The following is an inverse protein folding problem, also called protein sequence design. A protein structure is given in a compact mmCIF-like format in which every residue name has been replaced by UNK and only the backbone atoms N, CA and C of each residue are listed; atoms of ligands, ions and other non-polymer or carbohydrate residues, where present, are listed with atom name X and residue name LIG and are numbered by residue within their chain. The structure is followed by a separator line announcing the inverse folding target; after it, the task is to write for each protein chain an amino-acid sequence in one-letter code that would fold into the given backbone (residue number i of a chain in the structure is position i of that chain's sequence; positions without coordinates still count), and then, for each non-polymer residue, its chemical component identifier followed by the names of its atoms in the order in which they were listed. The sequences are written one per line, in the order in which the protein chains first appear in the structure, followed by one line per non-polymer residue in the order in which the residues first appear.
data_IF_445174754718
#
_entry.id   IF_445174754718
#
_cell.length_a   1.000
_cell.length_b   1.000
_cell.length_c   1.000
_cell.angle_alpha   90.00
_cell.angle_beta   90.00
_cell.angle_gamma   90.00
#
_symmetry.space_group_name_H-M   'P 1'
#
loop_
_entity.id
_entity.type
_entity.pdbx_description
1 polymer ?
#
# COMPACT_ATOMS: atom_id res chain seq x y z
N UNK A 1 -20.33 9.84 33.76
CA UNK A 1 -19.24 10.08 32.76
C UNK A 1 -19.24 11.73 33.35
N UNK A 2 -18.11 11.95 33.01
CA UNK A 2 -17.69 13.47 33.42
C UNK A 2 -18.40 14.30 31.93
N UNK A 3 -19.32 15.31 32.46
CA UNK A 3 -20.21 16.15 32.11
C UNK A 3 -19.17 17.19 30.93
N UNK A 4 -19.57 17.27 30.00
CA UNK A 4 -18.60 18.17 28.58
C UNK A 4 -18.87 19.75 29.27
N UNK A 5 -18.41 20.75 28.80
CA UNK A 5 -18.12 21.92 29.51
C UNK A 5 -17.70 22.63 28.34
N UNK A 6 -18.52 23.07 27.86
CA UNK A 6 -18.20 24.42 26.41
C UNK A 6 -17.06 25.90 27.24
N UNK A 7 -17.68 25.90 28.40
CA UNK A 7 -17.07 27.20 29.23
C UNK A 7 -15.07 26.66 28.89
N UNK A 8 -14.94 25.57 28.96
CA UNK A 8 -13.64 24.96 29.17
C UNK A 8 -12.85 25.31 28.10
N UNK A 9 -13.39 25.46 27.02
CA UNK A 9 -12.98 25.74 25.51
C UNK A 9 -12.60 26.96 25.31
N UNK A 10 -13.57 28.08 25.85
CA UNK A 10 -13.42 29.26 25.57
C UNK A 10 -11.79 30.45 25.63
N UNK A 11 -10.82 29.43 26.36
CA UNK A 11 -9.74 30.00 26.81
C UNK A 11 -8.68 29.40 26.48
N UNK A 12 -8.74 28.01 25.38
CA UNK A 12 -8.01 27.49 25.31
C UNK A 12 -7.41 28.29 23.52
N UNK A 13 -5.62 27.92 23.92
CA UNK A 13 -5.57 28.22 22.88
C UNK A 13 -5.06 27.47 21.89
N UNK A 14 -6.12 27.13 20.91
CA UNK A 14 -5.78 26.13 20.04
C UNK A 14 -4.71 25.98 18.97
N UNK A 15 -3.90 27.02 18.17
CA UNK A 15 -2.56 27.22 17.52
C UNK A 15 -1.99 26.81 17.92
N UNK A 16 -1.36 26.95 19.85
CA UNK A 16 -0.52 26.51 20.82
C UNK A 16 -0.68 25.08 20.79
N UNK A 17 -2.11 24.53 20.81
CA UNK A 17 -2.05 23.03 21.28
C UNK A 17 -2.45 21.94 19.31
N UNK A 18 -2.53 22.79 18.57
CA UNK A 18 -2.31 21.98 17.60
C UNK A 18 -0.82 22.51 17.24
N UNK A 19 -0.01 22.89 17.60
CA UNK A 19 1.48 23.24 17.75
C UNK A 19 1.93 22.05 18.36
N UNK A 20 1.75 21.95 19.74
CA UNK A 20 2.32 21.07 20.36
C UNK A 20 1.88 19.72 19.95
N UNK A 21 0.71 19.43 19.41
CA UNK A 21 -0.23 18.16 18.44
C UNK A 21 0.98 17.77 17.32
N UNK A 22 1.32 19.01 16.56
CA UNK A 22 2.19 18.54 15.47
C UNK A 22 3.70 18.53 15.91
N UNK A 23 4.36 18.59 16.85
CA UNK A 23 5.83 18.68 17.93
C UNK A 23 5.78 17.45 18.70
N UNK A 24 4.54 16.84 18.64
CA UNK A 24 4.75 15.74 20.02
C UNK A 24 4.57 14.12 18.99
N UNK A 25 4.65 14.75 17.50
CA UNK A 25 4.15 13.53 16.72
C UNK A 25 5.42 12.54 16.42
N UNK A 26 6.75 12.65 17.05
CA UNK A 26 7.60 11.75 16.80
C UNK A 26 7.12 9.98 17.19
N UNK A 27 6.47 9.81 18.32
CA UNK A 27 6.20 8.65 19.11
C UNK A 27 4.86 7.90 18.98
N UNK A 28 3.91 8.50 18.41
CA UNK A 28 2.55 8.19 18.35
C UNK A 28 1.61 7.91 17.06
N UNK A 29 2.47 7.81 15.99
CA UNK A 29 2.17 7.36 14.48
C UNK A 29 2.14 5.93 14.54
N UNK A 30 1.23 5.29 14.22
CA UNK A 30 1.19 4.23 13.69
C UNK A 30 2.06 3.28 12.71
N UNK A 31 2.95 3.94 12.21
CA UNK A 31 3.41 4.28 11.21
C UNK A 31 5.07 4.47 11.18
N UNK A 32 5.81 3.62 12.16
CA UNK A 32 7.14 3.89 12.86
C UNK A 32 8.48 4.03 11.80
N UNK A 33 8.14 2.98 11.07
CA UNK A 33 8.92 2.00 10.04
C UNK A 33 8.85 2.36 8.36
N UNK A 34 9.79 2.73 7.77
CA UNK A 34 9.70 3.41 6.26
C UNK A 34 9.99 4.72 5.87
N UNK A 35 10.28 4.43 4.79
CA UNK A 35 10.75 5.97 3.78
C UNK A 35 10.30 7.44 4.11
N UNK A 36 11.10 8.17 3.78
CA UNK A 36 10.36 10.04 3.34
C UNK A 36 9.20 10.01 2.62
N UNK A 37 8.21 10.96 3.07
CA UNK A 37 7.71 10.77 1.56
C UNK A 37 7.99 11.85 0.54
N UNK A 38 7.73 11.24 -0.84
CA UNK A 38 7.94 11.62 -1.88
C UNK A 38 6.81 12.49 -2.36
N UNK A 39 6.94 13.09 -3.44
CA UNK A 39 5.57 14.14 -4.17
C UNK A 39 5.59 13.72 -5.44
N UNK A 40 4.95 13.78 -6.49
CA UNK A 40 4.90 13.69 -8.04
C UNK A 40 4.22 14.06 -8.60
N UNK A 41 3.87 14.61 -9.67
CA UNK A 41 2.71 14.92 -10.64
C UNK A 41 2.62 13.86 -11.41
N UNK A 42 1.39 13.49 -11.62
CA UNK A 42 0.71 12.41 -12.39
C UNK A 42 0.60 12.92 -13.83
N UNK A 43 1.21 12.26 -15.18
CA UNK A 43 0.29 12.65 -16.36
C UNK A 43 -0.49 11.63 -16.62
N UNK A 44 -1.45 12.38 -17.54
CA UNK A 44 -2.60 11.69 -17.80
C UNK A 44 -2.74 11.83 -19.53
N UNK A 45 -3.16 11.09 -19.77
CA UNK A 45 -3.71 11.24 -21.64
C UNK A 45 -5.45 11.40 -21.38
N UNK A 46 -5.83 12.26 -21.60
CA UNK A 46 -7.27 12.88 -21.76
C UNK A 46 -7.91 12.26 -22.95
N UNK A 47 -9.14 11.36 -23.52
CA UNK A 47 -9.19 11.52 -24.66
C UNK A 47 -10.21 12.39 -24.97
N UNK A 48 -10.28 13.32 -25.92
CA UNK A 48 -10.92 14.60 -26.52
C UNK A 48 -12.28 14.32 -27.48
N UNK A 49 -12.26 12.49 -27.91
CA UNK A 49 -13.35 12.30 -28.26
C UNK A 49 -12.51 11.78 -30.40
N UNK A 50 -13.63 11.30 -31.18
CA UNK A 50 -13.05 10.61 -32.16
C UNK A 50 -12.73 11.51 -33.36
N UNK A 51 -11.20 11.51 -33.11
CA UNK A 51 -10.82 12.45 -34.36
C UNK A 51 -10.01 13.70 -33.60
N UNK A 52 -10.37 14.03 -32.72
CA UNK A 52 -9.73 15.08 -31.80
C UNK A 52 -8.52 15.06 -30.97
N UNK A 53 -7.91 13.54 -31.03
CA UNK A 53 -6.73 13.17 -30.48
C UNK A 53 -6.86 13.29 -29.01
N UNK A 54 -5.65 13.31 -28.11
CA UNK A 54 -5.61 13.27 -26.40
C UNK A 54 -5.14 14.57 -25.85
N UNK A 55 -5.76 14.89 -24.61
CA UNK A 55 -4.87 16.43 -24.09
C UNK A 55 -3.84 15.37 -22.87
N UNK A 56 -2.65 15.94 -22.80
CA UNK A 56 -1.77 15.78 -21.77
C UNK A 56 -2.40 16.70 -20.76
N UNK A 57 -2.93 15.87 -19.41
CA UNK A 57 -3.27 16.26 -18.43
C UNK A 57 -2.53 15.93 -16.78
N UNK A 58 -2.34 17.48 -16.69
CA UNK A 58 -1.45 17.28 -14.97
C UNK A 58 -2.26 17.20 -13.95
N UNK A 59 -2.14 16.17 -12.94
CA UNK A 59 -2.63 15.55 -11.83
C UNK A 59 -1.49 15.99 -11.02
N UNK A 60 -1.66 17.05 -9.85
CA UNK A 60 -0.42 17.09 -8.65
C UNK A 60 -0.95 16.64 -7.36
N UNK A 61 -0.13 16.63 -6.61
CA UNK A 61 -0.39 15.47 -5.20
C UNK A 61 -0.68 14.53 -5.36
N UNK A 62 0.25 13.58 -5.95
CA UNK A 62 0.44 12.20 -5.67
C UNK A 62 1.70 12.20 -4.36
N UNK A 63 0.99 11.49 -2.94
CA UNK A 63 2.13 11.78 -2.35
C UNK A 63 2.75 10.17 -1.87
N UNK A 64 3.69 9.60 -1.73
CA UNK A 64 3.91 8.44 -1.40
C UNK A 64 5.44 8.25 -1.50
N UNK A 65 5.28 7.06 -0.31
CA UNK A 65 6.54 6.04 0.29
C UNK A 65 7.37 5.13 -0.60
N UNK A 66 8.56 5.17 -1.14
CA UNK A 66 9.29 4.31 -1.88
C UNK A 66 9.21 2.93 -1.64
N UNK A 67 8.12 2.04 -2.54
CA UNK A 67 7.77 1.05 -2.06
C UNK A 67 9.14 -0.41 -1.62
N UNK A 68 9.94 -0.36 -2.39
CA UNK A 68 11.68 -0.77 -2.56
C UNK A 68 11.75 -0.20 -1.15
N UNK A 69 12.51 0.80 -0.81
CA UNK A 69 12.86 0.97 0.58
C UNK A 69 11.76 1.24 2.04
N UNK A 70 10.83 1.13 1.75
CA UNK A 70 9.99 0.38 2.60
C UNK A 70 9.92 -0.91 3.16
N UNK A 71 10.02 -1.64 2.35
CA UNK A 71 10.42 -3.37 2.53
C UNK A 71 11.75 -3.71 3.07
N UNK A 72 12.69 -2.17 2.41
CA UNK A 72 14.28 -2.80 3.10
C UNK A 72 14.03 -2.06 4.75
N UNK A 73 13.28 -1.27 5.18
CA UNK A 73 13.01 -0.50 6.33
C UNK A 73 12.23 -1.62 7.44
N UNK A 74 11.92 -2.00 6.33
CA UNK A 74 10.80 -3.16 7.30
C UNK A 74 11.51 -4.50 7.22
N UNK A 75 12.23 -5.18 6.49
CA UNK A 75 12.77 -6.24 6.80
C UNK A 75 13.93 -5.77 7.68
N UNK A 76 14.57 -4.95 7.62
CA UNK A 76 16.04 -4.18 8.36
C UNK A 76 15.91 -4.12 9.51
N UNK A 77 14.74 -3.46 10.05
CA UNK A 77 15.08 -2.24 11.01
C UNK A 77 13.57 -2.61 11.97
N UNK A 78 12.54 -3.55 11.16
CA UNK A 78 11.85 -3.48 12.32
C UNK A 78 11.55 -4.76 12.95
N UNK A 79 11.68 -4.74 14.52
CA UNK A 79 11.98 -5.97 15.46
C UNK A 79 10.73 -6.58 14.97
N UNK A 80 9.83 -6.41 14.92
CA UNK A 80 8.57 -7.83 14.32
C UNK A 80 9.03 -8.23 12.99
N UNK A 81 9.60 -8.26 11.94
CA UNK A 81 10.85 -8.67 11.38
C UNK A 81 11.62 -9.86 11.53
N UNK A 82 11.65 -9.94 13.16
CA UNK A 82 12.44 -11.29 13.63
C UNK A 82 11.34 -12.35 13.78
N UNK A 83 10.21 -12.36 13.57
CA UNK A 83 9.04 -13.15 13.62
C UNK A 83 8.62 -13.19 12.12
N UNK A 84 8.95 -12.88 11.53
CA UNK A 84 8.67 -13.33 10.09
C UNK A 84 8.93 -14.98 9.26
N UNK A 85 8.13 -15.39 8.71
CA UNK A 85 7.69 -15.98 8.02
C UNK A 85 8.78 -16.25 6.47
N UNK A 86 9.75 -16.22 6.11
CA UNK A 86 10.81 -16.10 5.09
C UNK A 86 10.71 -17.33 4.04
N UNK A 87 10.70 -18.82 4.64
CA UNK A 87 9.88 -19.62 3.62
C UNK A 87 8.45 -19.91 3.59
N UNK A 88 7.61 -20.40 2.63
CA UNK A 88 6.50 -20.61 2.56
C UNK A 88 6.07 -22.07 2.70
N UNK A 89 5.45 -22.79 3.38
CA UNK A 89 5.14 -24.28 3.84
C UNK A 89 3.78 -24.88 3.79
N UNK A 90 4.10 -25.91 3.49
CA UNK A 90 2.64 -26.79 3.63
C UNK A 90 2.02 -26.84 4.98
N UNK A 91 0.36 -26.71 5.42
CA UNK A 91 0.58 -27.09 7.13
C UNK A 91 -0.65 -28.12 6.19
N UNK A 92 -0.76 -29.28 7.41
CA UNK A 92 -1.29 -30.65 7.34
C UNK A 92 -1.58 -31.11 8.45
N UNK A 93 -3.27 -31.23 8.75
CA UNK A 93 -3.74 -32.09 9.60
C UNK A 93 -3.84 -33.50 9.37
N UNK A 94 -2.96 -34.29 10.63
CA UNK A 94 -3.05 -35.66 10.23
C UNK A 94 -4.35 -36.06 10.81
N UNK A 95 -4.54 -37.59 9.60
CA UNK A 95 -5.89 -38.18 9.79
C UNK A 95 -5.88 -38.93 11.40
N UNK A 96 -7.65 -38.91 11.71
CA UNK A 96 -7.26 -39.55 13.23
C UNK A 96 -7.11 -41.31 12.73
N UNK A 97 -7.40 -41.81 11.67
CA UNK A 97 -7.34 -43.10 11.12
C UNK A 97 -6.62 -43.29 9.64
N UNK A 98 -5.61 -44.25 9.80
CA UNK A 98 -4.88 -44.47 8.56
C UNK A 98 -5.80 -44.58 7.19
N UNK A 99 -7.18 -44.92 7.50
CA UNK A 99 -8.14 -44.91 6.16
C UNK A 99 -8.65 -43.73 5.83
N UNK A 100 -8.08 -42.37 5.96
CA UNK A 100 -8.64 -41.49 6.00
C UNK A 100 -7.36 -40.17 5.19
N UNK A 101 -6.50 -39.48 4.41
CA UNK A 101 -5.69 -39.13 4.29
C UNK A 101 -5.63 -37.68 4.90
N UNK A 102 -4.55 -37.25 5.19
CA UNK A 102 -4.49 -35.86 5.99
C UNK A 102 -4.76 -34.74 5.06
N UNK A 103 -5.58 -33.76 5.74
CA UNK A 103 -6.20 -33.01 5.19
C UNK A 103 -5.24 -31.64 4.87
N UNK A 104 -5.12 -31.11 4.19
CA UNK A 104 -4.30 -29.35 4.01
C UNK A 104 -5.68 -28.47 4.67
N UNK A 105 -4.28 -27.52 5.42
CA UNK A 105 -4.59 -27.14 6.30
C UNK A 105 -4.39 -25.30 5.78
N UNK A 106 -5.46 -24.08 5.71
CA UNK A 106 -4.59 -22.90 5.09
C UNK A 106 -5.10 -21.97 6.36
N UNK A 107 -4.55 -21.54 7.03
CA UNK A 107 -4.27 -20.42 7.93
C UNK A 107 -3.91 -19.12 7.63
N UNK A 108 -2.95 -19.12 7.04
CA UNK A 108 -2.10 -17.68 7.17
C UNK A 108 -1.51 -17.81 5.31
N UNK A 109 -0.78 -16.84 4.93
CA UNK A 109 -0.57 -16.25 3.60
C UNK A 109 0.19 -16.88 2.92
N UNK A 110 1.61 -17.05 3.80
CA UNK A 110 3.00 -18.26 3.90
C UNK A 110 2.72 -19.58 3.93
N UNK A 111 1.28 -20.29 4.21
CA UNK A 111 0.88 -21.66 4.13
C UNK A 111 0.05 -21.58 2.78
N UNK A 112 -0.59 -20.22 2.09
CA UNK A 112 -1.46 -20.89 0.55
C UNK A 112 -0.69 -21.39 -0.57
N UNK A 113 -1.34 -22.32 -1.18
CA UNK A 113 -0.75 -23.08 -2.33
C UNK A 113 0.08 -21.87 -3.01
N UNK A 114 -1.11 -20.68 -3.43
CA UNK A 114 -0.06 -19.72 -3.79
C UNK A 114 1.36 -19.28 -4.01
N UNK A 115 1.47 -18.91 -2.57
CA UNK A 115 2.93 -18.48 -2.44
C UNK A 115 3.58 -19.81 -2.27
N UNK A 116 3.53 -20.85 -1.90
CA UNK A 116 3.91 -22.42 -2.51
C UNK A 116 4.77 -22.32 -4.00
N UNK A 117 3.83 -21.64 -4.51
CA UNK A 117 3.94 -22.25 -6.36
C UNK A 117 5.09 -20.81 -6.68
N UNK A 118 5.32 -19.85 -6.20
CA UNK A 118 5.72 -18.85 -6.70
C UNK A 118 7.17 -18.91 -6.49
N UNK A 119 7.06 -19.25 -4.83
CA UNK A 119 8.26 -19.94 -4.08
C UNK A 119 9.05 -20.71 -5.08
N UNK A 120 8.74 -22.23 -5.70
CA UNK A 120 8.74 -23.12 -5.90
C UNK A 120 9.51 -22.70 -7.63
N UNK A 121 8.78 -21.64 -8.05
CA UNK A 121 9.24 -20.47 -9.50
C UNK A 121 10.44 -19.82 -8.77
N UNK A 122 10.85 -18.91 -8.16
CA UNK A 122 11.68 -18.55 -7.32
C UNK A 122 13.24 -19.33 -7.60
N UNK A 123 12.76 -20.39 -6.45
CA UNK A 123 13.86 -21.68 -6.77
C UNK A 123 14.34 -22.27 -7.67
N UNK A 124 13.51 -22.06 -9.12
CA UNK A 124 14.11 -22.67 -10.14
C UNK A 124 14.63 -21.33 -10.96
N UNK A 125 15.12 -20.63 -10.88
CA UNK A 125 15.44 -19.22 -11.20
C UNK A 125 16.79 -20.15 -11.34
N UNK A 126 17.70 -19.34 -12.46
CA UNK A 126 19.25 -19.83 -12.77
C UNK A 126 20.01 -19.15 -11.57
N UNK A 127 21.41 -19.87 -11.39
CA UNK A 127 22.38 -18.99 -9.98
C UNK A 127 22.40 -17.70 -10.45
N UNK A 128 22.23 -16.88 -9.63
CA UNK A 128 22.30 -15.27 -9.79
C UNK A 128 24.20 -14.54 -9.03
N UNK A 129 24.82 -15.95 -9.26
CA UNK A 129 26.12 -15.31 -8.88
C UNK A 129 26.49 -14.63 -7.56
N UNK A 130 25.09 -15.97 -6.64
CA UNK A 130 25.15 -14.89 -5.67
C UNK A 130 24.55 -16.22 -4.08
N UNK A 131 25.04 -16.56 -3.59
CA UNK A 131 24.69 -18.06 -2.86
C UNK A 131 23.61 -17.77 -1.51
N UNK A 132 23.20 -17.06 -1.94
CA UNK A 132 22.41 -16.36 -0.52
C UNK A 132 21.24 -17.39 -0.73
N UNK A 133 20.30 -17.76 0.41
CA UNK A 133 19.04 -18.43 0.50
C UNK A 133 17.72 -17.06 0.01
N UNK A 134 17.08 -17.53 -1.36
CA UNK A 134 15.93 -17.33 -1.66
C UNK A 134 15.08 -17.21 -0.63
N UNK A 135 13.99 -16.06 -0.53
CA UNK A 135 13.10 -15.57 0.59
C UNK A 135 12.19 -15.23 -0.18
N UNK A 136 10.84 -15.09 0.27
CA UNK A 136 9.61 -14.07 -0.80
C UNK A 136 9.51 -13.50 0.68
N UNK A 137 9.24 -12.18 0.09
CA UNK A 137 8.80 -10.94 0.93
C UNK A 137 7.04 -10.25 -0.08
N UNK A 138 6.20 -10.85 0.54
CA UNK A 138 4.63 -10.99 -0.20
C UNK A 138 3.87 -9.76 0.73
N UNK A 139 3.88 -8.18 -0.30
CA UNK A 139 2.88 -7.59 -0.39
C UNK A 139 1.52 -7.64 0.01
N UNK A 140 0.66 -6.86 0.95
CA UNK A 140 -0.65 -6.67 0.70
C UNK A 140 -1.12 -5.56 0.79
N UNK A 141 -1.63 -5.42 -0.10
CA UNK A 141 -2.02 -3.79 -0.33
C UNK A 141 -3.80 -3.27 -0.14
N UNK A 142 -3.88 -2.36 0.63
CA UNK A 142 -5.17 -1.78 0.63
C UNK A 142 -5.51 -0.47 0.20
N UNK A 143 -6.70 0.39 -0.34
CA UNK A 143 -6.71 1.62 -0.42
C UNK A 143 -8.23 1.81 -0.14
N UNK A 144 -8.95 2.90 0.95
CA UNK A 144 -9.85 3.06 0.89
C UNK A 144 -10.21 4.51 0.77
N UNK A 145 -11.25 4.91 1.09
CA UNK A 145 -12.30 6.62 0.25
C UNK A 145 -12.18 7.24 2.36
N UNK A 146 -11.23 7.91 2.70
CA UNK A 146 -11.41 8.14 4.04
C UNK A 146 -11.78 9.41 3.90
N UNK A 147 -13.20 9.92 5.18
CA UNK A 147 -13.32 11.29 4.82
C UNK A 147 -12.35 12.28 5.72
N UNK A 148 -11.43 13.42 5.16
CA UNK A 148 -10.19 13.99 6.38
C UNK A 148 -10.28 14.74 7.35
N UNK A 149 -11.79 15.31 6.99
CA UNK A 149 -12.26 16.02 8.42
C UNK A 149 -13.97 15.57 9.04
N UNK A 150 -14.57 15.90 10.18
CA UNK A 150 -15.53 15.55 10.68
C UNK A 150 -15.95 16.51 10.25
N UNK A 151 -16.09 17.88 10.03
CA UNK A 151 -16.65 19.18 9.41
C UNK A 151 -16.06 19.10 7.55
N UNK A 152 -16.54 19.13 6.93
CA UNK A 152 -15.83 19.28 5.42
C UNK A 152 -16.24 18.50 4.32
N UNK A 153 -15.96 18.38 3.09
CA UNK A 153 -16.17 17.63 1.66
C UNK A 153 -14.71 17.05 1.31
N UNK A 154 -13.57 17.23 2.17
CA UNK A 154 -12.33 16.54 2.16
C UNK A 154 -12.27 15.29 2.29
N UNK A 155 -11.58 14.37 1.05
CA UNK A 155 -11.65 13.09 1.00
C UNK A 155 -10.10 12.95 1.18
N UNK A 156 -9.53 11.82 1.56
CA UNK A 156 -8.47 11.10 1.28
C UNK A 156 -8.49 10.05 0.72
N UNK A 157 -7.73 9.22 -0.26
CA UNK A 157 -7.28 7.90 -0.50
C UNK A 157 -6.18 7.43 0.05
N UNK A 158 -5.70 7.12 1.21
CA UNK A 158 -4.77 6.42 1.71
C UNK A 158 -4.74 4.95 1.08
N UNK A 159 -3.36 5.04 1.12
CA UNK A 159 -2.80 3.19 0.76
C UNK A 159 -1.64 2.65 1.39
N UNK A 160 -2.45 1.85 2.61
CA UNK A 160 -1.57 1.00 2.91
C UNK A 160 -0.98 -0.47 2.78
N UNK A 161 0.16 -0.79 3.23
CA UNK A 161 0.88 -1.85 2.98
C UNK A 161 0.92 -3.54 4.65
N UNK A 162 0.86 -4.22 4.31
CA UNK A 162 1.09 -5.21 5.35
C UNK A 162 2.11 -6.47 4.41
N UNK A 163 2.77 -7.33 5.53
CA UNK A 163 3.82 -7.96 4.77
C UNK A 163 2.76 -9.57 5.21
N UNK A 164 2.84 -10.42 4.08
CA UNK A 164 2.27 -11.71 4.64
C UNK A 164 2.96 -12.50 5.42
N UNK A 165 3.94 -12.38 5.36
CA UNK A 165 5.02 -12.89 5.87
C UNK A 165 5.01 -13.18 7.72
N UNK A 166 4.08 -12.29 8.03
CA UNK A 166 3.41 -11.75 9.49
C UNK A 166 2.48 -12.88 9.88
N UNK A 167 2.23 -13.17 11.16
CA UNK A 167 0.83 -13.88 11.13
C UNK A 167 -0.14 -13.26 10.60
N UNK A 168 -1.28 -13.44 10.38
CA UNK A 168 -2.85 -12.97 10.70
C UNK A 168 -3.32 -12.48 11.69
N UNK A 169 -2.58 -12.81 12.71
CA UNK A 169 -2.64 -12.50 14.02
C UNK A 169 -2.15 -11.20 14.48
N UNK A 170 -1.30 -11.20 14.31
CA UNK A 170 -0.17 -9.79 14.06
C UNK A 170 -0.94 -8.43 13.65
N UNK A 171 -0.94 -9.24 12.11
CA UNK A 171 -1.36 -8.59 11.14
C UNK A 171 -2.60 -7.58 11.48
N UNK A 172 -3.49 -8.46 12.10
CA UNK A 172 -4.79 -7.60 12.63
C UNK A 172 -5.08 -7.32 13.84
N UNK A 173 -3.87 -7.04 14.34
CA UNK A 173 -3.66 -6.28 15.94
C UNK A 173 -3.54 -4.99 15.64
N UNK A 174 -4.67 -4.40 16.22
CA UNK A 174 -4.67 -2.52 16.06
C UNK A 174 -2.93 -1.86 16.60
N UNK A 175 -3.15 -2.75 17.56
CA UNK A 175 -1.57 -1.94 18.25
C UNK A 175 -0.72 -3.05 18.16
N UNK A 176 -0.21 -4.18 17.12
CA UNK A 176 1.16 -4.47 16.71
C UNK A 176 1.81 -3.22 15.52
N UNK A 177 0.79 -2.41 15.17
CA UNK A 177 1.46 -1.62 14.09
C UNK A 177 2.09 -2.22 12.87
N UNK A 178 1.86 -3.48 12.11
CA UNK A 178 2.03 -4.04 11.19
C UNK A 178 1.58 -3.13 9.97
N UNK A 179 1.10 -2.32 9.87
CA UNK A 179 0.22 -1.52 8.57
C UNK A 179 1.42 -0.60 8.79
N UNK A 180 1.53 -0.43 7.25
CA UNK A 180 2.45 0.58 6.89
C UNK A 180 1.89 1.32 5.78
N UNK A 181 2.14 2.94 6.44
CA UNK A 181 0.97 3.70 5.35
C UNK A 181 2.31 4.23 4.07
N UNK A 182 1.59 3.93 2.97
CA UNK A 182 2.71 4.52 1.84
C UNK A 182 2.32 5.25 0.85
N UNK A 183 0.78 5.60 0.57
CA UNK A 183 0.34 6.28 -0.24
C UNK A 183 -0.67 7.21 0.11
N UNK A 184 -0.74 8.55 -0.38
CA UNK A 184 -2.42 9.43 -0.90
C UNK A 184 -2.07 9.47 -2.22
N UNK A 185 -3.43 8.49 -2.89
CA UNK A 185 -3.66 8.65 -4.17
C UNK A 185 -4.42 9.83 -4.67
N UNK A 186 -3.89 10.88 -5.47
CA UNK A 186 -4.48 12.02 -5.98
C UNK A 186 -5.77 11.66 -6.63
N UNK A 187 -6.87 13.01 -6.48
CA UNK A 187 -8.32 12.65 -7.51
C UNK A 187 -7.76 13.77 -8.47
N UNK A 188 -8.98 14.21 -9.59
CA UNK A 188 -8.77 14.51 -10.74
C UNK A 188 -9.22 16.56 -10.03
N UNK A 189 -8.40 17.28 -10.12
CA UNK A 189 -8.54 18.16 -9.39
C UNK A 189 -10.23 19.03 -10.04
N UNK A 190 -10.40 20.03 -9.08
CA UNK A 190 -11.89 20.75 -9.70
C UNK A 190 -11.61 21.55 -10.97
N UNK A 191 -10.25 21.83 -11.33
CA UNK A 191 -10.21 22.93 -12.38
C UNK A 191 -10.73 22.26 -13.67
N UNK A 192 -10.54 20.61 -13.51
CA UNK A 192 -10.51 19.67 -14.31
C UNK A 192 -12.16 19.98 -15.28
N UNK A 193 -13.28 20.65 -14.68
CA UNK A 193 -14.23 20.91 -15.43
C UNK A 193 -14.24 21.89 -16.07
N UNK A 194 -14.09 22.93 -15.52
CA UNK A 194 -13.70 24.53 -16.04
C UNK A 194 -12.52 24.35 -17.21
N UNK A 195 -11.64 23.63 -17.21
CA UNK A 195 -10.21 23.54 -18.21
C UNK A 195 -10.83 22.84 -19.52
N UNK A 196 -11.47 21.93 -19.16
CA UNK A 196 -12.30 20.14 -19.74
C UNK A 196 -13.47 21.61 -21.18
N UNK A 197 -14.24 21.83 -20.48
CA UNK A 197 -15.51 23.03 -20.67
C UNK A 197 -14.69 23.99 -21.88
N UNK A 198 -13.63 24.70 -21.50
CA UNK A 198 -13.23 25.69 -22.44
C UNK A 198 -12.30 25.37 -23.41
N UNK A 199 -11.80 24.03 -22.96
CA UNK A 199 -10.94 23.25 -23.77
C UNK A 199 -12.25 22.68 -25.55
N UNK A 200 -13.33 21.65 -24.95
CA UNK A 200 -13.96 21.04 -26.25
C UNK A 200 -15.54 22.09 -26.11
N UNK A 201 -16.16 23.18 -25.68
CA UNK A 201 -16.88 23.34 -25.11
C UNK A 201 -18.54 22.64 -25.04
N UNK A 202 -17.89 21.35 -23.85
CA UNK A 202 -19.22 20.43 -23.68
C UNK A 202 -18.58 20.41 -22.14
N UNK A 203 -19.32 19.89 -21.54
CA UNK A 203 -18.98 19.18 -19.97
C UNK A 203 -18.20 17.63 -19.58
N UNK A 204 -17.54 17.61 -19.27
CA UNK A 204 -17.22 16.21 -18.80
C UNK A 204 -18.31 15.28 -18.76
N UNK A 205 -18.22 14.13 -19.33
CA UNK A 205 -19.28 13.03 -18.87
C UNK A 205 -19.01 11.94 -18.09
N UNK A 206 -19.95 11.77 -17.57
CA UNK A 206 -19.84 10.50 -16.37
C UNK A 206 -18.95 9.77 -16.51
N UNK A 207 -18.87 9.19 -17.46
CA UNK A 207 -18.23 7.92 -18.49
C UNK A 207 -16.44 8.45 -18.54
N UNK A 208 -16.51 9.86 -19.26
CA UNK A 208 -15.00 10.28 -19.31
C UNK A 208 -14.52 10.42 -17.54
N UNK A 209 -15.32 11.01 -16.58
CA UNK A 209 -14.41 11.33 -15.12
C UNK A 209 -14.39 9.68 -14.74
N UNK A 210 -14.80 8.41 -14.69
CA UNK A 210 -14.81 7.16 -14.24
C UNK A 210 -13.93 7.03 -14.79
N UNK A 211 -13.56 7.14 -15.95
CA UNK A 211 -12.53 6.40 -17.14
C UNK A 211 -10.83 7.32 -16.23
N UNK A 212 -11.12 9.42 -15.98
CA UNK A 212 -10.18 9.85 -15.81
C UNK A 212 -9.49 9.29 -14.29
N UNK A 213 -10.88 9.34 -13.38
CA UNK A 213 -10.05 7.97 -12.02
C UNK A 213 -9.50 7.03 -12.28
N UNK A 214 -9.80 6.14 -13.19
CA UNK A 214 -9.35 4.86 -13.45
C UNK A 214 -7.78 5.06 -13.68
N UNK A 215 -7.54 6.05 -14.88
CA UNK A 215 -6.15 6.34 -15.30
C UNK A 215 -5.23 6.78 -14.23
N UNK A 216 -5.89 7.86 -13.18
CA UNK A 216 -5.53 8.26 -12.23
C UNK A 216 -4.47 7.24 -11.35
N UNK A 217 -5.51 6.34 -11.06
CA UNK A 217 -4.81 5.17 -10.32
C UNK A 217 -4.08 4.52 -10.65
N UNK A 218 -3.70 4.04 -11.84
CA UNK A 218 -2.81 3.25 -12.68
C UNK A 218 -1.36 4.16 -12.77
N UNK A 219 -1.43 5.29 -12.74
CA UNK A 219 -0.44 6.33 -13.26
C UNK A 219 0.23 6.60 -11.60
N UNK A 220 -0.49 6.35 -10.70
CA UNK A 220 0.17 6.15 -9.11
C UNK A 220 0.44 4.66 -8.96
N UNK A 221 -0.16 3.68 -9.19
CA UNK A 221 0.56 2.41 -9.60
C UNK A 221 1.58 2.56 -10.18
N UNK A 222 1.87 2.90 -11.19
CA UNK A 222 2.91 2.67 -12.65
C UNK A 222 4.31 3.67 -11.53
N UNK A 223 3.92 4.74 -10.53
CA UNK A 223 4.95 5.66 -9.78
C UNK A 223 5.12 4.46 -8.87
N UNK A 224 4.87 3.55 -8.47
CA UNK A 224 4.73 2.81 -6.82
C UNK A 224 5.65 1.48 -7.41
N UNK A 225 5.43 0.89 -8.18
CA UNK A 225 5.79 -0.27 -8.87
C UNK A 225 6.74 -0.11 -9.97
N UNK A 226 7.81 1.19 -9.20
CA UNK A 226 9.12 1.50 -10.07
C UNK A 226 10.41 0.17 -10.71
N UNK A 227 11.12 1.12 -11.33
CA UNK A 227 12.39 -0.13 -11.86
C UNK A 227 12.39 -0.35 -10.30
N UNK A 228 13.07 -0.16 -9.47
CA UNK A 228 13.93 -0.60 -8.24
C UNK A 228 12.60 -1.73 -7.76
N UNK A 229 11.22 -1.21 -7.06
CA UNK A 229 10.48 -2.30 -7.14
C UNK A 229 10.31 -3.58 -8.16
N UNK A 230 10.30 -3.50 -9.09
CA UNK A 230 10.31 -4.43 -10.03
C UNK A 230 11.69 -5.58 -10.45
N UNK A 231 12.85 -4.25 -10.13
CA UNK A 231 14.30 -5.31 -9.81
C UNK A 231 13.95 -6.64 -8.47
N UNK A 232 13.23 -6.09 -7.48
CA UNK A 232 13.36 -6.82 -6.41
C UNK A 232 12.48 -7.70 -6.95
N UNK A 233 11.27 -7.63 -7.49
CA UNK A 233 9.88 -8.62 -7.89
C UNK A 233 10.82 -9.52 -8.58
N UNK A 234 11.80 -9.47 -9.89
CA UNK A 234 12.24 -10.07 -10.54
C UNK A 234 14.02 -10.83 -10.10
N UNK A 235 14.77 -10.06 -9.73
CA UNK A 235 16.03 -10.60 -9.26
C UNK A 235 16.40 -10.95 -7.66
N UNK A 236 15.26 -10.39 -7.00
CA UNK A 236 15.51 -10.36 -5.89
C UNK A 236 16.55 -9.61 -5.18
N UNK A 237 16.47 -8.88 -3.75
CA UNK A 237 17.73 -8.20 -3.18
C UNK A 237 17.99 -8.57 -2.15
N UNK A 238 19.38 -9.01 -1.66
CA UNK A 238 20.62 -9.20 -0.49
C UNK A 238 19.70 -8.12 0.52
N UNK A 239 19.54 -9.07 1.34
CA UNK A 239 18.85 -7.58 2.83
C UNK A 239 19.07 -8.59 4.22
N UNK A 240 19.77 -8.04 4.67
CA UNK A 240 19.58 -8.72 6.13
C UNK A 240 18.41 -8.81 6.92
N UNK A 241 17.69 -9.76 7.00
CA UNK A 241 16.48 -10.14 8.00
C UNK A 241 16.58 -10.15 9.01
N UNK A 242 15.68 -9.55 9.75
CA UNK A 242 15.68 -9.53 11.61
C UNK A 242 15.49 -10.55 12.12
N UNK A 243 15.79 -11.91 11.72
CA UNK A 243 16.00 -13.18 12.61
C UNK A 243 17.66 -13.39 12.27
N UNK A 244 18.38 -12.41 11.82
CA UNK A 244 19.92 -12.50 11.83
C UNK A 244 20.32 -13.21 10.41
N UNK A 245 19.59 -13.85 9.75
CA UNK A 245 19.99 -14.28 8.23
C UNK A 245 20.11 -12.90 7.27
N UNK A 246 21.07 -13.36 6.28
CA UNK A 246 21.24 -12.76 4.96
C UNK A 246 20.30 -13.53 3.92
N UNK A 247 20.03 -12.79 3.33
CA UNK A 247 18.47 -13.74 2.29
C UNK A 247 18.44 -13.11 1.33
N UNK A 248 18.27 -13.33 0.03
CA UNK A 248 18.02 -12.71 -1.17
C UNK A 248 16.11 -12.94 -0.92
N UNK A 249 15.90 -11.33 -1.02
CA UNK A 249 14.52 -11.50 -0.77
C UNK A 249 14.01 -10.97 -2.16
N UNK A 250 12.68 -11.95 -2.49
CA UNK A 250 12.13 -11.32 -3.93
C UNK A 250 10.89 -11.10 -3.62
N UNK A 251 10.39 -9.64 -3.44
CA UNK A 251 9.12 -8.92 -3.81
C UNK A 251 7.99 -10.20 -4.77
N UNK A 252 7.04 -10.05 -3.96
CA UNK A 252 5.42 -10.32 -4.41
C UNK A 252 3.92 -9.49 -3.96
N UNK A 253 3.27 -9.28 -4.91
CA UNK A 253 1.97 -8.52 -4.61
C UNK A 253 1.14 -9.90 -4.38
N UNK A 254 1.02 -10.18 -3.35
CA UNK A 254 -0.03 -11.50 -2.55
C UNK A 254 -1.61 -10.74 -2.83
N UNK A 255 -1.71 -9.57 -2.49
CA UNK A 255 -3.24 -9.08 -2.55
C UNK A 255 -3.58 -7.27 -3.01
N UNK A 256 -4.45 -7.08 -3.78
CA UNK A 256 -4.82 -5.52 -3.31
C UNK A 256 -6.16 -5.28 -3.53
N UNK A 257 -6.44 -5.00 -2.19
CA UNK A 257 -8.00 -4.82 -1.96
C UNK A 257 -8.13 -3.12 -1.77
N UNK A 258 -9.35 -2.78 -2.56
CA UNK A 258 -9.40 -1.34 -2.67
C UNK A 258 -10.92 -1.26 -2.55
N UNK A 259 -11.57 0.14 -2.35
CA UNK A 259 -12.48 0.42 -2.37
C UNK A 259 -12.50 1.02 -4.58
N UNK A 260 -13.92 1.20 -4.77
CA UNK A 260 -13.84 1.49 -5.95
C UNK A 260 -13.84 2.97 -6.68
N UNK A 261 -13.01 3.69 -6.60
CA UNK A 261 -13.13 4.99 -6.88
C UNK A 261 -13.97 6.11 -7.89
N UNK A 262 -14.56 4.48 -8.86
CA UNK A 262 -15.89 5.24 -9.58
C UNK A 262 -16.97 4.97 -8.82
N UNK A 263 -17.01 4.17 -7.64
CA UNK A 263 -18.19 3.80 -6.66
C UNK A 263 -18.06 4.49 -5.68
N UNK A 264 -17.14 5.33 -5.06
CA UNK A 264 -17.12 5.59 -3.58
C UNK A 264 -17.14 7.21 -4.14
N UNK A 265 -16.40 7.68 -4.70
CA UNK A 265 -16.59 9.55 -4.69
C UNK A 265 -18.03 10.01 -5.58
N UNK A 266 -18.51 10.45 -5.48
CA UNK A 266 -19.89 11.15 -5.09
C UNK A 266 -19.50 12.71 -5.05
#
# INVERSE_FOLDING_TARGET
MPGFDANKLRHVNWRASFRKLDEAVPSYGPFQYGPEWKTRVLRLKVPLGKGNGNWDYLVPGFHFRDLTQLARDVVENDPRSTAFHWEPFGLWKHAETSQQPDQRVFSEGFTGDYMLEEFRSILSLPPNNCDLPRAILGFCFWSDATQATQFGHSYLWPGYAMFINQSVRERCSPTSGACHHFAHFPTIPNSFHKEYFARTGRAPSSRLLSHLKSITMHAAWDTLLNSDFMEGYKNGFPMRCGDGFERRVFFRVFAYCADYPEKCVK
#
